data_IF_578001097550
#
_entry.id   IF_578001097550
#
_cell.length_a   1.000
_cell.length_b   1.000
_cell.length_c   1.000
_cell.angle_alpha   90.00
_cell.angle_beta   90.00
_cell.angle_gamma   90.00
#
_symmetry.space_group_name_H-M   'P 1'
#
loop_
_entity.id
_entity.type
_entity.pdbx_description
1 polymer ?
#
# COMPACT_ATOMS: atom_id res chain seq x y z
N UNK A 1 -5.41 -2.23 0.57
CA UNK A 1 -4.62 -1.35 -0.04
C UNK A 1 -5.66 -0.56 -0.94
N UNK A 2 -4.82 0.78 -0.66
CA UNK A 2 -5.30 1.47 -2.20
C UNK A 2 -4.91 1.25 -3.59
N UNK A 3 -5.55 1.56 -4.37
CA UNK A 3 -5.04 1.06 -5.68
C UNK A 3 -3.86 2.69 -5.86
N UNK A 4 -3.27 2.60 -6.66
CA UNK A 4 -2.37 3.30 -7.00
C UNK A 4 -2.82 4.62 -8.03
N UNK A 5 -3.59 4.20 -8.55
CA UNK A 5 -4.46 5.61 -9.39
C UNK A 5 -5.35 6.67 -8.74
N UNK A 6 -5.74 6.02 -7.17
CA UNK A 6 -6.34 6.61 -6.38
C UNK A 6 -5.26 7.09 -5.56
N UNK A 7 -4.27 6.73 -5.09
CA UNK A 7 -3.09 7.77 -4.54
C UNK A 7 -2.84 9.19 -5.35
N UNK A 8 -2.60 8.61 -6.68
CA UNK A 8 -2.12 9.46 -7.61
C UNK A 8 -3.39 10.84 -7.79
N UNK A 9 -4.55 10.43 -8.09
CA UNK A 9 -5.63 11.33 -7.82
C UNK A 9 -5.51 12.04 -6.13
N UNK A 10 -5.10 11.37 -5.24
CA UNK A 10 -5.23 12.20 -4.16
C UNK A 10 -3.94 13.37 -3.89
N UNK A 11 -2.32 12.84 -4.26
CA UNK A 11 -1.58 13.22 -4.71
C UNK A 11 -1.81 14.34 -5.07
N UNK A 12 -2.45 14.93 -6.74
CA UNK A 12 -2.52 15.67 -7.92
C UNK A 12 -3.77 16.82 -7.38
N UNK A 13 -4.58 15.84 -6.26
CA UNK A 13 -5.29 17.05 -6.44
C UNK A 13 -5.62 18.36 -4.76
N UNK A 14 -4.15 17.81 -4.03
CA UNK A 14 -3.62 19.03 -3.57
C UNK A 14 -2.94 19.52 -3.98
N UNK A 15 -2.47 19.53 -5.19
CA UNK A 15 -1.11 20.33 -5.62
C UNK A 15 -2.21 21.62 -6.90
N UNK A 16 -3.10 21.30 -7.19
CA UNK A 16 -4.26 21.96 -7.92
C UNK A 16 -5.30 22.70 -7.00
N UNK A 17 -5.27 23.94 -7.83
CA UNK A 17 -6.63 24.94 -7.01
C UNK A 17 -8.20 24.38 -6.70
N UNK A 18 -7.97 22.62 -6.61
CA UNK A 18 -9.11 21.73 -7.07
C UNK A 18 -9.83 21.87 -5.72
N UNK A 19 -11.14 21.75 -5.54
CA UNK A 19 -12.18 21.13 -4.47
C UNK A 19 -11.37 20.07 -3.73
N UNK A 20 -11.85 20.32 -2.32
CA UNK A 20 -12.05 20.05 -1.07
C UNK A 20 -11.78 18.16 -1.79
N UNK A 21 -10.89 17.46 -1.49
CA UNK A 21 -10.37 15.84 -2.05
C UNK A 21 -11.16 15.26 -1.53
N UNK A 22 -12.03 15.25 -0.69
CA UNK A 22 -13.40 14.76 0.02
C UNK A 22 -14.74 14.56 -1.16
N UNK A 23 -14.47 15.36 -1.89
CA UNK A 23 -15.42 15.36 -3.42
C UNK A 23 -14.59 14.62 -4.44
N UNK A 24 -13.80 13.98 -4.77
CA UNK A 24 -13.68 12.96 -5.76
C UNK A 24 -12.86 11.93 -5.16
N UNK A 25 -12.45 11.73 -3.82
CA UNK A 25 -12.24 10.57 -3.25
C UNK A 25 -12.87 10.42 -1.77
N UNK A 26 -13.60 9.58 -2.00
CA UNK A 26 -14.42 8.51 -0.94
C UNK A 26 -13.92 8.45 0.22
N UNK A 27 -13.67 9.30 1.62
CA UNK A 27 -13.14 9.00 2.85
C UNK A 27 -13.23 7.63 3.37
N UNK A 28 -12.19 7.05 3.41
CA UNK A 28 -12.17 5.49 3.84
C UNK A 28 -12.30 5.56 5.45
N UNK A 29 -13.60 3.98 5.55
CA UNK A 29 -13.50 3.81 6.86
C UNK A 29 -12.92 3.18 7.53
N UNK A 30 -11.63 2.15 7.05
CA UNK A 30 -10.52 1.36 7.58
C UNK A 30 -9.84 2.24 8.46
N UNK A 31 -9.70 1.90 9.71
CA UNK A 31 -8.38 2.54 10.27
C UNK A 31 -7.46 2.28 10.01
N UNK A 32 -6.54 1.25 9.45
CA UNK A 32 -5.49 1.13 8.76
C UNK A 32 -5.47 0.72 7.24
N UNK A 33 -4.58 1.95 6.72
CA UNK A 33 -4.61 2.69 5.31
C UNK A 33 -3.12 2.17 5.17
N UNK A 34 -3.03 1.50 4.11
CA UNK A 34 -1.80 0.82 3.29
C UNK A 34 -2.34 1.51 2.02
N UNK A 35 -0.96 2.60 1.84
CA UNK A 35 -0.66 3.39 0.15
C UNK A 35 0.10 2.85 -0.34
N UNK A 36 0.23 2.76 -1.38
CA UNK A 36 1.67 2.49 -2.75
C UNK A 36 2.25 3.85 -2.62
N UNK A 37 3.05 3.95 -2.58
CA UNK A 37 3.74 5.21 -3.16
C UNK A 37 4.97 5.43 -4.03
N UNK A 38 4.98 5.70 -5.08
CA UNK A 38 5.47 6.43 -6.44
C UNK A 38 6.64 7.16 -6.29
N UNK A 39 8.22 7.19 -6.20
CA UNK A 39 8.93 8.35 -6.58
C UNK A 39 8.02 9.46 -7.41
N UNK A 40 7.18 9.27 -8.03
CA UNK A 40 6.62 10.11 -9.06
C UNK A 40 5.84 11.61 -8.55
N UNK A 41 5.33 10.92 -6.95
CA UNK A 41 4.62 11.41 -6.10
C UNK A 41 5.23 12.43 -5.40
N UNK A 42 6.38 13.13 -5.52
CA UNK A 42 7.96 13.51 -5.13
C UNK A 42 7.25 15.23 -5.19
N UNK A 43 7.38 16.17 -4.57
CA UNK A 43 6.90 17.44 -5.07
C UNK A 43 7.71 18.43 -6.27
N UNK A 44 9.27 17.56 -5.91
CA UNK A 44 10.20 17.71 -6.87
C UNK A 44 9.83 17.55 -8.29
N UNK A 45 9.40 16.33 -8.36
CA UNK A 45 9.14 15.87 -9.98
C UNK A 45 8.39 16.71 -10.85
N UNK A 46 9.02 16.34 -11.73
CA UNK A 46 8.40 17.81 -13.19
C UNK A 46 7.06 17.43 -13.10
N UNK A 47 5.90 18.25 -13.33
CA UNK A 47 4.54 18.51 -13.52
C UNK A 47 3.59 16.92 -13.30
N UNK A 48 4.20 15.94 -12.30
CA UNK A 48 3.87 14.45 -12.32
C UNK A 48 3.53 13.35 -14.05
N UNK A 49 4.54 14.45 -14.56
CA UNK A 49 4.19 14.06 -15.51
C UNK A 49 5.80 12.64 -16.40
N UNK A 50 6.48 12.58 -15.82
CA UNK A 50 7.63 11.83 -15.70
C UNK A 50 6.77 10.23 -14.76
N UNK A 51 7.28 9.14 -15.82
CA UNK A 51 7.24 7.64 -15.47
C UNK A 51 7.58 7.29 -13.77
N UNK A 52 6.72 7.17 -13.11
CA UNK A 52 7.39 7.00 -11.72
C UNK A 52 8.37 5.15 -11.65
N UNK A 53 9.72 5.52 -11.62
CA UNK A 53 10.46 3.96 -11.41
C UNK A 53 10.66 3.26 -10.28
N UNK A 54 10.53 3.40 -9.15
CA UNK A 54 10.22 2.96 -7.80
C UNK A 54 8.59 3.12 -7.09
N UNK A 55 8.28 2.00 -5.89
CA UNK A 55 7.49 1.52 -5.24
C UNK A 55 8.15 1.71 -4.00
N UNK A 56 7.76 2.39 -3.03
CA UNK A 56 7.27 1.84 -1.31
C UNK A 56 5.96 1.40 -0.91
N UNK A 57 5.94 1.49 0.62
CA UNK A 57 4.37 1.45 1.15
C UNK A 57 4.09 1.94 2.20
N UNK A 58 3.28 3.38 2.73
CA UNK A 58 3.13 3.86 3.39
C UNK A 58 1.95 3.31 4.22
N UNK A 59 2.04 3.10 5.69
CA UNK A 59 1.12 1.99 6.72
C UNK A 59 0.58 3.23 7.27
N UNK A 60 -0.62 4.08 7.46
CA UNK A 60 -1.22 4.69 8.43
C UNK A 60 -2.03 4.40 8.86
N UNK A 61 -2.13 5.12 10.57
CA UNK A 61 -3.40 4.55 11.33
C UNK A 61 -4.61 6.21 11.30
N UNK A 62 -5.52 5.92 10.65
CA UNK A 62 -5.70 7.16 10.59
C UNK A 62 -6.36 7.66 11.74
N UNK A 63 -6.86 7.14 13.15
CA UNK A 63 -7.42 7.18 14.01
C UNK A 63 -6.14 8.66 14.92
N UNK A 64 -4.49 7.74 14.80
CA UNK A 64 -3.33 8.26 15.41
C UNK A 64 -2.86 9.31 14.22
N UNK A 65 -3.27 8.66 13.15
CA UNK A 65 -2.20 9.77 11.48
C UNK A 65 -0.84 9.46 11.75
N UNK A 66 -0.33 8.29 12.76
CA UNK A 66 0.78 8.02 13.04
C UNK A 66 1.12 6.93 11.74
N UNK A 67 2.47 7.49 10.94
CA UNK A 67 2.70 6.88 9.80
C UNK A 67 4.20 5.68 9.63
N UNK A 68 4.27 4.58 9.17
CA UNK A 68 5.36 4.17 8.87
C UNK A 68 5.23 3.74 7.18
N UNK A 69 7.13 4.06 6.88
CA UNK A 69 7.43 4.48 5.52
C UNK A 69 8.41 2.74 4.87
N UNK A 70 7.76 2.18 4.72
CA UNK A 70 8.51 0.48 3.74
C UNK A 70 8.86 0.97 2.75
N UNK A 71 10.27 0.76 3.11
CA UNK A 71 10.61 1.33 1.05
C UNK A 71 11.91 0.53 0.98
N UNK A 72 12.32 -0.70 0.02
CA UNK A 72 13.33 -1.45 -0.23
C UNK A 72 14.87 -1.21 -0.53
N UNK A 73 14.26 0.49 -1.01
CA UNK A 73 15.60 1.25 -1.34
C UNK A 73 16.34 2.10 -0.36
N UNK A 74 16.00 1.91 0.71
CA UNK A 74 16.39 2.45 1.89
C UNK A 74 15.72 3.92 1.97
N UNK A 75 14.75 4.70 1.92
CA UNK A 75 14.03 5.88 1.68
C UNK A 75 14.40 6.64 0.72
N UNK A 76 14.39 5.75 -0.41
CA UNK A 76 13.95 6.67 -1.47
C UNK A 76 13.33 7.44 -1.92
N UNK A 77 12.20 7.22 -1.45
CA UNK A 77 10.61 7.30 -2.12
C UNK A 77 10.29 8.54 -0.49
N UNK A 78 11.25 8.84 0.17
CA UNK A 78 10.63 9.88 1.59
C UNK A 78 10.17 11.34 1.22
N UNK A 79 10.79 11.89 -0.02
CA UNK A 79 9.59 12.81 0.32
C UNK A 79 8.15 12.93 -0.71
N UNK A 80 7.85 11.35 -1.60
CA UNK A 80 6.50 11.03 -2.17
C UNK A 80 6.00 10.64 -0.95
N UNK A 81 6.53 9.60 0.11
CA UNK A 81 5.93 9.33 0.87
C UNK A 81 5.03 10.56 2.00
N UNK A 82 6.11 11.65 2.07
CA UNK A 82 5.37 12.33 3.12
C UNK A 82 4.60 13.48 2.27
N UNK A 83 4.71 13.25 0.70
CA UNK A 83 2.88 14.07 -0.43
C UNK A 83 2.26 12.95 0.25
N UNK A 84 2.17 11.91 0.07
CA UNK A 84 1.13 11.02 0.10
C UNK A 84 0.49 10.91 1.81
N UNK A 85 1.31 10.68 2.22
CA UNK A 85 1.08 10.97 4.38
C UNK A 85 0.41 12.29 4.30
N UNK A 86 0.38 13.26 3.94
CA UNK A 86 -0.03 14.66 4.30
C UNK A 86 -1.28 14.57 3.28
N UNK A 87 -1.58 14.36 1.53
CA UNK A 87 -2.89 14.23 1.22
C UNK A 87 -3.93 13.17 2.32
N UNK A 88 -3.45 11.69 2.84
CA UNK A 88 -4.44 11.23 3.13
C UNK A 88 -4.75 11.89 4.53
N UNK A 89 -4.07 12.32 5.42
CA UNK A 89 -4.74 13.06 6.18
C UNK A 89 -5.33 14.40 6.53
N UNK A 90 -5.64 15.00 4.81
CA UNK A 90 -6.27 16.07 4.52
C UNK A 90 -8.06 15.02 4.34
N UNK A 91 -7.94 14.17 4.08
CA UNK A 91 -8.98 13.26 3.54
C UNK A 91 -9.77 12.71 5.25
N UNK A 92 -8.85 12.20 5.58
CA UNK A 92 -8.86 11.36 7.05
C UNK A 92 -9.31 12.08 8.46
N UNK A 93 -8.58 13.53 8.47
CA UNK A 93 -9.02 14.31 9.68
C UNK A 93 -9.59 15.06 10.10
N UNK A 94 -10.26 15.80 10.48
CA UNK A 94 -11.02 17.09 10.94
C UNK A 94 -10.27 18.07 10.48
N UNK A 95 -11.32 19.09 9.43
CA UNK A 95 -10.21 20.20 9.12
C UNK A 95 -9.92 20.96 9.94
N UNK A 96 -10.03 21.19 11.10
CA UNK A 96 -9.69 22.14 12.78
C UNK A 96 -8.42 21.46 12.43
N UNK A 97 -8.07 19.80 12.21
CA UNK A 97 -6.17 19.91 12.72
C UNK A 97 -5.55 19.75 11.53
N UNK A 98 -6.05 20.57 10.10
CA UNK A 98 -4.96 20.81 9.11
C UNK A 98 -3.56 22.23 9.83
N UNK A 99 -4.17 22.91 10.70
CA UNK A 99 -3.49 23.83 11.09
C UNK A 99 -1.95 23.62 11.48
N UNK A 100 -1.55 22.11 11.84
CA UNK A 100 -0.55 21.68 12.56
C UNK A 100 0.10 21.02 11.14
N UNK A 101 1.43 21.35 10.82
CA UNK A 101 2.04 20.29 9.55
C UNK A 101 2.07 18.54 9.75
N UNK A 102 1.55 17.79 8.97
CA UNK A 102 1.75 16.33 8.84
C UNK A 102 3.11 16.03 9.88
N UNK A 103 2.43 15.07 10.64
CA UNK A 103 3.82 14.49 10.94
C UNK A 103 4.55 13.83 10.17
N UNK A 104 5.71 13.66 10.14
CA UNK A 104 6.78 12.65 9.44
C UNK A 104 6.61 11.28 9.88
N UNK A 105 6.42 10.52 8.65
CA UNK A 105 6.29 8.83 8.33
C UNK A 105 7.39 8.70 8.74
N UNK A 106 7.26 7.54 10.03
CA UNK A 106 9.08 7.14 10.46
C UNK A 106 8.97 6.10 9.53
N UNK A 107 10.68 5.97 9.29
CA UNK A 107 11.35 5.21 8.44
C UNK A 107 11.92 4.16 8.81
N UNK A 108 11.27 3.05 8.26
CA UNK A 108 11.47 1.70 8.64
C UNK A 108 12.79 1.03 8.29
N UNK A 109 13.46 0.82 9.49
CA UNK A 109 14.98 0.22 9.16
C UNK A 109 15.53 -0.92 9.33
N UNK A 110 14.53 -1.53 9.70
CA UNK A 110 14.40 -3.28 9.85
C UNK A 110 13.84 -3.82 8.38
N UNK A 111 13.62 -3.22 7.49
CA UNK A 111 12.78 -3.86 6.03
C UNK A 111 14.30 -4.18 5.52
N UNK A 112 14.95 -5.06 5.15
CA UNK A 112 15.73 -5.79 3.70
C UNK A 112 15.44 -5.55 2.64
N UNK A 113 16.55 -5.12 2.24
CA UNK A 113 16.78 -3.82 0.19
C UNK A 113 16.83 -4.97 -0.13
N UNK A 114 16.05 -4.43 -1.43
CA UNK A 114 15.90 -5.57 -2.83
C UNK A 114 17.04 -5.53 -3.10
N UNK A 115 17.41 -6.75 -3.94
CA UNK A 115 19.04 -6.77 -4.31
C UNK A 115 18.73 -7.00 -5.52
N UNK A 116 17.91 -6.64 -6.25
CA UNK A 116 17.34 -6.63 -7.58
C UNK A 116 16.81 -5.25 -7.90
N UNK A 117 16.79 -4.97 -9.58
CA UNK A 117 16.23 -3.43 -9.93
C UNK A 117 14.55 -3.53 -10.18
N UNK A 118 14.10 -4.58 -9.75
CA UNK A 118 12.39 -4.73 -10.27
C UNK A 118 11.39 -4.92 -9.23
N UNK A 119 11.89 -5.39 -8.06
CA UNK A 119 11.12 -6.27 -7.42
C UNK A 119 10.60 -4.88 -6.27
N UNK A 120 10.52 -3.62 -6.13
CA UNK A 120 10.43 -2.61 -5.20
C UNK A 120 8.82 -2.86 -4.98
N UNK A 121 7.81 -3.46 -6.17
CA UNK A 121 6.50 -3.64 -6.48
C UNK A 121 5.94 -4.55 -5.79
N UNK A 122 6.88 -5.77 -5.80
CA UNK A 122 6.56 -7.18 -5.23
C UNK A 122 6.50 -6.78 -3.83
N UNK A 123 7.72 -6.17 -2.86
CA UNK A 123 7.96 -5.85 -2.18
C UNK A 123 6.65 -5.06 -1.28
N UNK A 124 6.01 -4.29 -1.88
CA UNK A 124 4.75 -3.50 -1.93
C UNK A 124 3.37 -4.56 -1.65
N UNK A 125 3.51 -5.44 -1.80
CA UNK A 125 2.49 -6.50 -2.12
C UNK A 125 2.31 -7.36 -1.26
N UNK A 126 3.95 -8.29 -1.16
CA UNK A 126 4.08 -9.06 0.15
C UNK A 126 3.66 -8.02 1.11
N UNK A 127 4.76 -7.39 1.47
CA UNK A 127 4.45 -6.32 2.55
C UNK A 127 2.91 -6.06 3.06
N UNK A 128 1.89 -5.47 1.96
CA UNK A 128 0.70 -5.06 2.23
C UNK A 128 -0.03 -6.32 2.75
N UNK A 129 0.32 -7.51 2.09
CA UNK A 129 -0.60 -8.57 2.48
C UNK A 129 0.24 -9.36 4.19
N UNK A 130 1.30 -9.06 4.06
CA UNK A 130 1.81 -9.54 5.55
C UNK A 130 1.20 -8.91 6.39
N UNK A 131 0.99 -7.30 6.19
CA UNK A 131 0.26 -6.57 7.26
C UNK A 131 -1.27 -6.82 7.65
N UNK A 132 -1.70 -7.05 6.39
CA UNK A 132 -3.10 -7.52 6.32
C UNK A 132 -3.43 -8.77 7.67
N UNK A 133 -2.31 -9.67 7.27
CA UNK A 133 -2.80 -11.20 8.29
C UNK A 133 -2.31 -10.47 9.71
N UNK A 134 -1.60 -9.47 9.93
CA UNK A 134 -1.14 -9.34 11.49
C UNK A 134 -2.23 -8.50 11.75
N UNK A 135 -2.58 -7.80 11.32
CA UNK A 135 -3.96 -6.81 11.71
C UNK A 135 -5.55 -7.34 11.72
N UNK A 136 -6.05 -8.08 11.20
CA UNK A 136 -6.60 -9.27 11.56
C UNK A 136 -7.04 -10.52 12.04
N UNK A 137 -5.59 -10.80 12.62
CA UNK A 137 -5.67 -11.61 13.63
C UNK A 137 -6.80 -11.40 15.12
N UNK A 138 -7.29 -12.38 15.40
CA UNK A 138 -8.08 -12.36 16.49
C UNK A 138 -6.90 -11.72 17.91
N UNK A 139 -6.67 -10.82 17.95
CA UNK A 139 -5.79 -10.27 19.36
C UNK A 139 -6.38 -9.04 19.77
N UNK A 140 -5.93 -8.43 20.99
CA UNK A 140 -6.59 -8.08 22.01
C UNK A 140 -6.67 -6.40 21.66
N UNK A 141 -7.42 -5.86 22.38
CA UNK A 141 -8.07 -4.00 22.32
C UNK A 141 -7.53 -3.23 21.63
N UNK A 142 -5.94 -3.78 21.72
CA UNK A 142 -4.93 -2.24 21.27
C UNK A 142 -4.05 -3.20 20.31
N UNK A 143 -3.56 -3.05 19.38
CA UNK A 143 -2.72 -3.26 18.01
C UNK A 143 -1.27 -2.33 18.62
N UNK A 144 0.03 -2.47 18.66
CA UNK A 144 1.16 -2.18 18.62
C UNK A 144 1.60 -2.24 17.07
N UNK A 145 1.31 -0.89 16.12
CA UNK A 145 1.84 -0.70 15.14
C UNK A 145 3.65 -1.26 14.75
N UNK A 146 4.45 -0.77 15.82
CA UNK A 146 5.39 -0.63 15.27
C UNK A 146 5.93 -2.22 16.31
N UNK A 147 5.40 -3.34 16.78
CA UNK A 147 5.54 -4.55 16.63
C UNK A 147 5.04 -5.21 15.50
N UNK A 148 3.92 -5.00 14.75
CA UNK A 148 3.18 -5.69 13.33
C UNK A 148 4.60 -4.71 12.77
N UNK A 149 5.05 -3.80 12.72
CA UNK A 149 6.08 -3.36 11.27
C UNK A 149 7.47 -4.50 11.68
N UNK A 150 7.73 -4.70 12.88
CA UNK A 150 8.87 -5.59 12.98
C UNK A 150 8.96 -6.91 12.66
N UNK A 151 7.71 -7.53 12.79
CA UNK A 151 7.69 -9.03 12.70
C UNK A 151 7.43 -8.45 11.06
N UNK A 152 6.73 -8.00 10.54
CA UNK A 152 6.76 -7.96 8.86
C UNK A 152 8.05 -7.63 8.21
N UNK A 153 8.80 -6.68 8.98
CA UNK A 153 9.95 -6.71 7.97
C UNK A 153 10.79 -8.00 8.49
N UNK A 154 10.78 -8.70 9.40
CA UNK A 154 11.20 -9.94 9.59
C UNK A 154 10.88 -11.34 8.83
N UNK A 155 9.19 -11.23 7.98
CA UNK A 155 8.81 -11.92 6.98
C UNK A 155 9.23 -11.38 5.83
N UNK A 156 10.18 -10.79 5.68
CA UNK A 156 9.86 -9.75 3.97
C UNK A 156 11.67 -9.92 3.74
N UNK A 157 12.14 -11.07 3.18
CA UNK A 157 13.53 -10.91 2.95
C UNK A 157 13.36 -11.13 1.85
N UNK A 158 14.50 -10.57 1.15
CA UNK A 158 14.52 -10.93 -0.66
C UNK A 158 14.49 -12.33 -0.98
N UNK A 159 14.90 -13.35 -0.47
CA UNK A 159 14.37 -14.55 -1.18
C UNK A 159 12.72 -14.89 -0.84
N UNK A 160 11.85 -14.48 0.14
CA UNK A 160 10.65 -14.51 0.62
C UNK A 160 9.80 -13.68 -0.85
N UNK A 161 10.42 -12.81 -1.17
CA UNK A 161 9.91 -11.23 -1.96
C UNK A 161 10.44 -12.30 -3.37
N UNK A 162 11.40 -13.04 -3.45
CA UNK A 162 11.72 -13.93 -4.77
C UNK A 162 10.27 -15.14 -5.42
N UNK A 163 10.45 -15.46 -4.13
CA UNK A 163 9.47 -16.25 -3.92
C UNK A 163 8.14 -15.79 -4.39
N UNK A 164 7.53 -15.33 -3.43
CA UNK A 164 5.91 -14.65 -3.76
C UNK A 164 6.17 -13.96 -5.10
N UNK A 165 7.16 -13.62 -5.82
CA UNK A 165 7.10 -13.04 -6.75
C UNK A 165 6.92 -14.32 -8.02
N UNK A 166 7.14 -15.46 -7.96
CA UNK A 166 7.18 -16.70 -8.54
C UNK A 166 5.73 -17.07 -8.74
N UNK A 167 5.35 -17.46 -6.87
CA UNK A 167 4.01 -17.48 -7.06
C UNK A 167 2.98 -16.97 -7.47
N UNK A 168 2.60 -15.50 -7.05
CA UNK A 168 2.18 -15.04 -7.36
C UNK A 168 1.98 -14.60 -9.25
N UNK A 169 3.31 -14.92 -9.96
CA UNK A 169 2.72 -15.05 -10.93
C UNK A 169 2.18 -15.94 -11.92
N UNK A 170 2.47 -17.57 -10.68
CA UNK A 170 1.53 -18.91 -11.62
C UNK A 170 -0.01 -18.53 -10.92
N UNK A 171 -0.31 -17.95 -9.90
CA UNK A 171 -1.66 -17.65 -9.39
C UNK A 171 -2.32 -16.54 -10.41
N UNK A 172 -1.47 -15.66 -11.12
CA UNK A 172 -2.14 -14.96 -11.80
C UNK A 172 -2.34 -15.58 -13.49
N UNK A 173 -1.53 -16.43 -13.62
CA UNK A 173 -2.02 -17.52 -14.50
C UNK A 173 -3.34 -18.09 -14.72
N UNK A 174 -3.53 -18.80 -13.34
CA UNK A 174 -4.31 -19.83 -13.12
C UNK A 174 -5.44 -18.89 -13.20
N UNK A 175 -5.72 -18.01 -12.04
CA UNK A 175 -6.50 -16.64 -12.19
C UNK A 175 -7.07 -16.35 -13.99
N UNK A 176 -5.89 -16.17 -14.67
CA UNK A 176 -6.80 -15.71 -15.80
C UNK A 176 -7.34 -16.87 -16.52
N UNK A 177 -6.65 -18.05 -16.18
CA UNK A 177 -7.25 -19.06 -16.89
C UNK A 177 -8.71 -19.39 -16.61
N UNK A 178 -9.13 -19.39 -15.14
CA UNK A 178 -10.24 -19.38 -14.67
C UNK A 178 -10.99 -18.67 -15.00
N UNK A 179 -10.98 -17.17 -14.95
CA UNK A 179 -11.83 -16.13 -15.14
C UNK A 179 -12.34 -16.02 -17.27
N UNK A 180 -11.26 -16.84 -17.67
CA UNK A 180 -11.44 -16.94 -19.31
C UNK A 180 -12.57 -17.38 -19.71
N UNK A 181 -13.40 -17.67 -19.21
CA UNK A 181 -14.72 -18.81 -19.51
C UNK A 181 -15.61 -18.16 -18.44
N UNK A 182 -15.57 -17.48 -17.54
CA UNK A 182 -16.98 -17.00 -17.12
C UNK A 182 -17.40 -15.45 -16.89
N UNK A 183 -16.69 -14.84 -17.79
CA UNK A 183 -17.35 -13.42 -18.57
C UNK A 183 -18.85 -13.57 -18.89
N UNK A 184 -18.88 -15.00 -18.93
CA UNK A 184 -21.15 -15.04 -19.31
C UNK A 184 -21.55 -15.37 -18.77
N UNK A 185 -21.50 -16.19 -17.68
CA UNK A 185 -22.16 -16.82 -16.35
C UNK A 185 -21.81 -15.76 -15.10
N UNK A 186 -22.77 -15.05 -14.62
CA UNK A 186 -23.22 -14.86 -13.01
C UNK A 186 -21.47 -14.64 -12.02
N UNK A 187 -21.48 -13.22 -12.32
CA UNK A 187 -20.26 -12.94 -11.38
C UNK A 187 -19.90 -13.02 -10.30
N UNK A 188 -20.93 -13.13 -9.26
CA UNK A 188 -20.88 -12.42 -7.82
C UNK A 188 -20.44 -13.37 -6.87
N UNK A 189 -20.47 -14.55 -6.97
CA UNK A 189 -20.07 -15.73 -5.77
C UNK A 189 -19.32 -16.86 -5.87
N UNK A 190 -18.91 -17.39 -6.98
CA UNK A 190 -18.02 -18.31 -7.88
C UNK A 190 -16.78 -18.04 -8.17
N UNK A 191 -16.76 -16.65 -8.74
CA UNK A 191 -15.78 -15.93 -9.15
C UNK A 191 -14.41 -15.72 -8.22
N UNK A 192 -15.17 -15.04 -6.58
CA UNK A 192 -14.90 -14.98 -5.37
C UNK A 192 -14.48 -16.28 -4.83
N UNK A 193 -15.09 -17.07 -5.01
CA UNK A 193 -14.37 -18.25 -4.07
C UNK A 193 -13.59 -18.79 -4.64
N UNK A 194 -13.63 -19.11 -6.14
CA UNK A 194 -12.52 -19.31 -6.62
C UNK A 194 -11.25 -18.29 -6.39
N UNK A 195 -11.24 -16.92 -6.71
CA UNK A 195 -9.83 -16.26 -6.57
C UNK A 195 -9.65 -16.32 -4.52
N UNK A 196 -10.14 -16.70 -3.94
CA UNK A 196 -9.88 -16.80 -2.46
C UNK A 196 -9.08 -18.23 -2.51
N UNK A 197 -9.81 -19.19 -3.10
CA UNK A 197 -9.10 -20.60 -3.23
C UNK A 197 -8.39 -20.68 -3.93
N UNK A 198 -7.36 -20.34 -5.00
CA UNK A 198 -6.50 -20.11 -5.83
C UNK A 198 -5.05 -19.20 -5.15
N UNK A 199 -5.57 -17.96 -4.14
CA UNK A 199 -5.17 -16.75 -3.72
C UNK A 199 -4.56 -17.78 -2.57
N UNK A 200 -4.74 -18.65 -1.88
CA UNK A 200 -4.19 -19.23 -0.55
C UNK A 200 -3.12 -20.15 -1.10
N UNK A 201 -2.73 -20.51 -2.56
CA UNK A 201 -1.70 -21.26 -3.07
C UNK A 201 -0.56 -20.07 -2.54
N UNK A 202 -0.32 -19.41 -2.56
CA UNK A 202 0.59 -18.06 -2.22
C UNK A 202 1.20 -18.38 -0.92
N UNK A 203 0.46 -18.87 -0.19
CA UNK A 203 0.99 -18.73 1.48
C UNK A 203 1.10 -17.81 1.82
N UNK A 204 0.18 -16.71 1.88
CA UNK A 204 0.55 -15.59 2.50
C UNK A 204 -0.46 -15.24 3.60
N UNK A 205 -1.14 -16.86 3.70
CA UNK A 205 -2.18 -16.95 5.40
C UNK A 205 -1.46 -17.47 6.70
#
# INVERSE_FOLDING_TARGET
MFPPAVVEVLCTLDSAAAPDAASVVPRPEERFLLLPVSDRYSPSSPGHTAAGSHWSLLLVDAASGVAFHLDSLGDCNRSAAKAVHSSILMLVRPRHAHHAPPPVPFKVDCLQHQENGSDCGIFVLLLSSLIHLWLTKPQASTYDLAEVVQAVCADTTPSKVGQFRRLYKDWLKSWGKASHHEEHVDPTQKVKADFLHLFSEIGVE
#
